data_IF_617833111627
#
_entry.id   IF_617833111627
#
_cell.length_a   1.000
_cell.length_b   1.000
_cell.length_c   1.000
_cell.angle_alpha   90.00
_cell.angle_beta   90.00
_cell.angle_gamma   90.00
#
_symmetry.space_group_name_H-M   'P 1'
#
loop_
_entity.id
_entity.type
_entity.pdbx_description
1 polymer ?
#
# COMPACT_ATOMS: atom_id res chain seq x y z
N UNK A 1 38.24 3.47 4.13
CA UNK A 1 37.87 4.60 4.48
C UNK A 1 38.04 4.42 6.08
N UNK A 2 39.04 5.54 6.73
CA UNK A 2 38.90 5.46 8.20
C UNK A 2 37.09 5.68 8.47
N UNK A 3 36.77 5.17 9.96
CA UNK A 3 35.64 5.58 10.77
C UNK A 3 36.02 6.79 10.84
N UNK A 4 35.21 8.33 11.11
CA UNK A 4 35.24 9.26 11.88
C UNK A 4 35.56 9.34 13.10
N UNK A 5 36.34 10.35 13.80
CA UNK A 5 37.42 10.39 14.99
C UNK A 5 36.33 10.23 16.00
N UNK A 6 35.06 10.53 15.77
CA UNK A 6 33.99 10.04 16.84
C UNK A 6 33.26 8.84 16.87
N UNK A 7 33.57 8.05 15.99
CA UNK A 7 33.33 6.33 15.98
C UNK A 7 34.41 5.73 16.33
N UNK A 8 36.01 6.30 16.50
CA UNK A 8 36.47 5.76 17.15
C UNK A 8 37.15 6.07 18.53
N UNK A 9 36.95 7.18 18.85
CA UNK A 9 36.77 7.58 20.45
C UNK A 9 35.25 6.68 20.92
N UNK A 10 34.16 6.48 20.59
CA UNK A 10 33.34 5.44 21.12
C UNK A 10 33.37 4.01 20.85
N UNK A 11 34.27 3.32 19.78
CA UNK A 11 35.60 2.18 19.57
C UNK A 11 36.09 1.67 20.68
N UNK A 12 36.97 2.87 21.10
CA UNK A 12 38.16 2.93 22.26
C UNK A 12 37.38 2.68 23.81
N UNK A 13 36.13 3.10 24.25
CA UNK A 13 35.86 3.83 25.49
C UNK A 13 34.43 2.70 25.66
N UNK A 14 33.57 2.60 24.55
CA UNK A 14 32.54 1.66 24.52
C UNK A 14 32.72 0.61 23.75
N UNK A 15 33.29 -0.44 23.97
CA UNK A 15 33.40 -1.06 22.44
C UNK A 15 31.87 -2.07 22.11
N UNK A 16 30.92 -2.27 23.26
CA UNK A 16 29.77 -3.09 23.32
C UNK A 16 28.94 -1.72 22.56
N UNK A 17 28.89 -0.73 22.74
CA UNK A 17 28.32 0.35 21.77
C UNK A 17 28.74 0.21 20.30
N UNK A 18 29.62 0.63 20.03
CA UNK A 18 30.22 0.29 18.87
C UNK A 18 30.02 -0.32 18.12
N UNK A 19 29.73 -1.47 18.76
CA UNK A 19 29.19 -3.23 17.70
C UNK A 19 27.74 -2.92 17.77
N UNK A 20 26.61 -2.56 18.73
CA UNK A 20 25.31 -2.06 18.29
C UNK A 20 25.18 -0.83 17.32
N UNK A 21 25.86 0.07 17.15
CA UNK A 21 25.72 1.28 16.07
C UNK A 21 25.75 0.60 14.95
N UNK A 22 27.24 -0.05 14.66
CA UNK A 22 27.11 -1.20 13.54
C UNK A 22 26.09 -1.75 13.18
N UNK A 23 25.65 -3.07 14.22
CA UNK A 23 24.58 -3.58 13.68
C UNK A 23 23.23 -2.89 13.55
N UNK A 24 22.98 -1.78 13.74
CA UNK A 24 21.92 -1.08 13.82
C UNK A 24 21.90 -0.03 12.05
N UNK A 25 22.91 0.21 12.15
CA UNK A 25 23.48 0.97 10.72
C UNK A 25 23.14 -0.42 9.46
N UNK A 26 24.31 -1.72 9.81
CA UNK A 26 23.36 -2.66 8.99
C UNK A 26 22.47 -3.15 8.64
N UNK A 27 21.48 -3.37 10.07
CA UNK A 27 20.36 -3.14 9.64
C UNK A 27 19.33 -2.12 9.08
N UNK A 28 19.32 -1.40 9.13
CA UNK A 28 19.22 0.38 8.34
C UNK A 28 19.36 0.01 7.01
N UNK A 29 20.52 -0.33 6.60
CA UNK A 29 20.83 -0.36 5.20
C UNK A 29 20.01 -1.59 4.71
N UNK A 30 20.17 -2.92 5.35
CA UNK A 30 19.38 -3.78 4.63
C UNK A 30 17.92 -3.86 4.51
N UNK A 31 16.99 -3.20 5.39
CA UNK A 31 15.64 -2.28 5.64
C UNK A 31 15.34 -1.48 4.03
N UNK A 32 16.37 -0.58 4.10
CA UNK A 32 15.98 0.39 3.29
C UNK A 32 16.45 -0.22 1.72
N UNK A 33 17.21 -1.19 1.47
CA UNK A 33 17.64 -1.76 0.02
C UNK A 33 16.42 -2.94 -0.03
N UNK A 34 15.95 -3.70 0.69
CA UNK A 34 14.80 -4.02 0.81
C UNK A 34 13.39 -3.43 0.13
N UNK A 35 13.23 -2.48 0.71
CA UNK A 35 12.37 -1.56 0.19
C UNK A 35 12.43 -1.12 -0.32
N UNK A 36 13.77 -0.67 -0.84
CA UNK A 36 13.57 0.02 -2.14
C UNK A 36 13.38 -1.22 -3.37
N UNK A 37 13.98 -2.12 -3.14
CA UNK A 37 13.63 -3.55 -4.50
C UNK A 37 12.44 -3.38 -4.49
N UNK A 38 11.21 -3.54 -3.20
CA UNK A 38 9.99 -3.87 -3.70
C UNK A 38 9.30 -2.97 -4.25
N UNK A 39 9.72 -1.72 -3.70
CA UNK A 39 8.85 -0.46 -4.53
C UNK A 39 9.36 -0.29 -5.75
N UNK A 40 10.40 -0.85 -6.76
CA UNK A 40 11.35 -0.68 -7.52
C UNK A 40 10.45 -2.03 -8.26
N UNK A 41 10.26 -3.14 -7.82
CA UNK A 41 9.07 -4.14 -8.22
C UNK A 41 7.99 -3.99 -8.65
N UNK A 42 7.15 -3.48 -7.62
CA UNK A 42 5.53 -2.82 -8.08
C UNK A 42 5.53 -1.89 -9.10
N UNK A 43 6.54 -0.85 -9.18
CA UNK A 43 6.40 -0.34 -10.23
C UNK A 43 6.78 -0.82 -11.61
N UNK A 44 7.21 -1.93 -11.55
CA UNK A 44 7.61 -2.42 -12.83
C UNK A 44 6.64 -3.02 -13.25
N UNK A 45 5.68 -3.90 -12.22
CA UNK A 45 3.99 -4.59 -12.28
C UNK A 45 3.36 -3.74 -12.83
N UNK A 46 3.17 -2.32 -12.12
CA UNK A 46 2.02 -1.38 -12.04
C UNK A 46 2.01 -0.68 -13.83
N UNK A 47 3.15 -0.72 -14.18
CA UNK A 47 3.46 0.02 -15.90
C UNK A 47 2.59 -1.46 -16.51
N UNK A 48 1.84 -2.33 -16.37
CA UNK A 48 1.07 -3.13 -16.92
C UNK A 48 -0.20 -1.91 -17.58
N UNK A 49 -0.79 -2.25 -19.04
CA UNK A 49 -1.87 -1.85 -19.49
C UNK A 49 -2.90 -2.87 -19.10
N UNK A 50 -2.84 -3.86 -18.44
CA UNK A 50 -3.88 -4.98 -18.26
C UNK A 50 -4.44 -4.65 -16.80
N UNK A 51 -5.40 -5.07 -15.98
CA UNK A 51 -5.27 -5.17 -14.78
C UNK A 51 -5.12 -5.92 -14.24
N UNK A 52 -4.43 -5.94 -12.93
CA UNK A 52 -3.86 -6.51 -12.14
C UNK A 52 -3.98 -6.79 -10.90
N UNK A 53 -4.54 -7.96 -10.21
CA UNK A 53 -4.62 -8.00 -9.02
C UNK A 53 -3.59 -8.29 -7.95
N UNK A 54 -3.23 -7.11 -7.65
CA UNK A 54 -2.00 -7.19 -6.05
C UNK A 54 -2.24 -8.35 -4.98
N UNK A 55 -3.87 -7.98 -4.25
CA UNK A 55 -4.05 -8.72 -3.29
C UNK A 55 -5.37 -8.92 -3.06
N UNK A 56 -5.69 -10.59 -2.54
CA UNK A 56 -6.90 -10.85 -2.97
C UNK A 56 -7.11 -11.55 -1.48
N UNK A 57 -8.28 -11.36 -0.47
CA UNK A 57 -8.68 -12.00 0.60
C UNK A 57 -10.23 -12.07 0.27
N UNK A 58 -10.73 -13.21 1.20
CA UNK A 58 -12.08 -13.41 1.50
C UNK A 58 -12.35 -13.41 3.52
N UNK A 59 -13.47 -13.45 3.31
CA UNK A 59 -14.06 -12.91 4.44
C UNK A 59 -15.64 -13.22 5.10
N UNK A 60 -16.08 -13.51 6.26
CA UNK A 60 -17.24 -13.91 5.86
C UNK A 60 -18.24 -12.42 5.78
N UNK A 61 -18.91 -12.74 5.16
CA UNK A 61 -20.45 -11.30 4.91
C UNK A 61 -21.08 -11.44 6.47
N UNK A 62 -21.02 -10.67 7.57
CA UNK A 62 -21.13 -10.17 8.48
C UNK A 62 -22.38 -8.88 8.64
N UNK A 63 -22.80 -8.64 9.52
CA UNK A 63 -23.37 -7.12 9.57
C UNK A 63 -22.53 -6.40 10.74
N UNK A 64 -21.85 -4.88 10.47
CA UNK A 64 -21.26 -4.29 11.27
C UNK A 64 -20.00 -3.52 10.09
N UNK A 65 -19.81 -2.35 10.58
CA UNK A 65 -18.44 -1.79 10.08
C UNK A 65 -17.36 -2.57 9.69
N UNK A 66 -16.64 -2.79 8.21
CA UNK A 66 -15.42 -3.80 8.22
C UNK A 66 -14.72 -2.51 8.05
N UNK A 67 -12.95 -2.85 7.89
CA UNK A 67 -12.07 -1.86 7.27
C UNK A 67 -11.33 -2.97 6.29
N UNK A 68 -11.43 -2.49 5.05
CA UNK A 68 -10.54 -3.42 4.18
C UNK A 68 -9.30 -2.28 3.83
N UNK A 69 -8.66 -2.79 4.42
CA UNK A 69 -7.25 -2.06 3.77
C UNK A 69 -6.09 -2.80 2.95
N UNK A 70 -4.71 -1.79 2.27
CA UNK A 70 -3.97 -3.11 1.18
C UNK A 70 -2.80 -1.99 1.89
N UNK A 71 -1.62 -2.15 1.35
CA UNK A 71 -0.56 -2.06 2.22
C UNK A 71 0.76 -2.82 1.12
N UNK A 72 1.39 -1.97 0.74
CA UNK A 72 2.40 -1.89 0.05
C UNK A 72 3.40 -0.92 0.56
N UNK A 73 4.98 -1.34 -0.20
CA UNK A 73 6.04 -0.51 0.15
C UNK A 73 5.50 1.47 -0.54
N UNK A 74 4.57 1.30 -1.46
CA UNK A 74 4.54 2.31 -2.40
C UNK A 74 2.76 3.17 -1.64
N UNK A 75 1.80 2.41 -1.33
CA UNK A 75 0.64 2.80 -0.70
C UNK A 75 0.02 2.02 -0.07
N UNK A 76 -0.88 3.12 0.74
CA UNK A 76 -1.39 2.28 1.71
C UNK A 76 -3.17 3.21 1.46
N UNK A 77 -4.05 2.20 1.41
CA UNK A 77 -5.22 2.52 1.06
C UNK A 77 -6.20 1.87 2.14
N UNK A 78 -7.07 2.75 2.74
CA UNK A 78 -8.47 2.47 3.56
C UNK A 78 -10.04 2.17 2.86
N UNK A 79 -10.32 1.33 2.75
CA UNK A 79 -11.85 1.49 2.50
C UNK A 79 -12.86 0.79 3.91
N UNK A 80 -13.28 1.73 4.34
CA UNK A 80 -14.13 1.25 5.57
C UNK A 80 -15.79 0.72 5.09
N UNK A 81 -16.17 -0.49 5.23
CA UNK A 81 -17.76 -0.73 4.58
C UNK A 81 -18.31 -1.13 5.47
N UNK A 82 -19.84 -0.40 5.43
CA UNK A 82 -21.20 -0.83 6.53
C UNK A 82 -22.04 -1.94 5.70
N UNK A 83 -21.94 -3.12 6.48
CA UNK A 83 -22.46 -4.38 5.76
C UNK A 83 -23.90 -4.27 6.91
N UNK A 84 -25.08 -4.42 6.20
CA UNK A 84 -26.48 -5.11 6.83
C UNK A 84 -27.15 -5.60 6.04
N UNK A 85 -27.88 -6.60 6.90
CA UNK A 85 -28.68 -8.05 5.86
C UNK A 85 -27.64 -8.22 4.79
N UNK A 86 -27.00 -8.56 4.63
CA UNK A 86 -25.79 -9.25 3.82
C UNK A 86 -26.07 -7.83 2.60
N UNK A 87 -25.69 -6.52 2.54
CA UNK A 87 -25.73 -5.94 1.95
C UNK A 87 -24.78 -4.49 2.28
N UNK A 88 -23.96 -3.98 1.27
CA UNK A 88 -23.16 -2.83 1.42
C UNK A 88 -24.28 -1.27 1.55
N UNK A 89 -24.52 -1.03 2.51
CA UNK A 89 -25.33 0.08 3.63
C UNK A 89 -24.74 1.20 3.12
N UNK A 90 -23.36 1.62 3.75
CA UNK A 90 -22.22 2.50 3.23
C UNK A 90 -20.87 2.54 3.13
N UNK A 91 -20.14 3.65 2.40
CA UNK A 91 -18.83 3.01 2.29
C UNK A 91 -18.24 4.62 2.47
N UNK A 92 -17.01 4.78 3.16
CA UNK A 92 -16.52 5.73 3.07
C UNK A 92 -14.88 5.59 3.31
N UNK A 93 -13.90 6.70 2.79
CA UNK A 93 -12.94 6.96 2.69
C UNK A 93 -11.93 6.42 4.62
N UNK A 94 -11.36 5.72 4.22
CA UNK A 94 -10.40 5.63 5.28
C UNK A 94 -9.16 6.27 5.29
N UNK A 95 -8.15 6.07 6.09
CA UNK A 95 -6.66 6.51 5.96
C UNK A 95 -5.64 5.93 4.27
N UNK A 96 -5.09 7.02 3.93
CA UNK A 96 -4.19 6.92 3.11
C UNK A 96 -2.92 7.76 2.75
N UNK A 97 -1.98 6.68 2.39
CA UNK A 97 -0.91 7.47 2.61
C UNK A 97 0.06 7.00 1.04
N UNK A 98 0.93 7.46 0.70
CA UNK A 98 1.54 7.03 -0.57
C UNK A 98 3.06 7.85 -0.81
N UNK A 99 4.01 6.77 -1.32
CA UNK A 99 5.22 7.04 -0.95
C UNK A 99 5.69 7.51 -2.82
N UNK A 100 6.38 8.53 -3.49
CA UNK A 100 6.80 9.04 -4.56
C UNK A 100 5.64 9.14 -5.52
N UNK A 101 4.90 9.29 -5.08
CA UNK A 101 3.44 9.86 -6.32
C UNK A 101 2.50 10.98 -5.35
N UNK A 102 1.86 11.52 -6.31
CA UNK A 102 1.04 12.40 -6.12
C UNK A 102 -0.43 11.66 -6.27
N UNK A 103 -1.30 12.10 -5.74
CA UNK A 103 -2.74 12.06 -5.96
C UNK A 103 -3.22 13.01 -6.97
N UNK A 104 -4.13 11.82 -8.18
CA UNK A 104 -4.22 12.85 -9.21
C UNK A 104 -6.16 12.78 -8.92
N UNK A 105 -6.64 11.92 -8.76
CA UNK A 105 -8.45 11.94 -8.53
C UNK A 105 -8.13 10.82 -7.13
N UNK A 106 -9.50 11.11 -6.45
CA UNK A 106 -9.76 10.36 -5.61
C UNK A 106 -10.90 10.09 -5.34
N UNK A 107 -11.79 8.47 -5.71
CA UNK A 107 -13.76 8.57 -5.71
C UNK A 107 -13.77 7.42 -4.78
N UNK A 108 -15.04 7.50 -3.89
CA UNK A 108 -15.50 6.42 -3.23
C UNK A 108 -16.59 5.85 -3.53
N UNK A 109 -17.40 4.72 -4.28
CA UNK A 109 -18.47 4.74 -4.84
C UNK A 109 -19.11 3.36 -4.24
N UNK A 110 -19.88 3.02 -4.15
CA UNK A 110 -20.46 1.71 -3.68
C UNK A 110 -22.15 1.13 -3.97
N UNK A 111 -23.27 0.31 -4.27
CA UNK A 111 -23.95 -0.50 -4.21
C UNK A 111 -24.41 -1.73 -3.40
N UNK A 112 -25.16 -1.83 -2.80
CA UNK A 112 -25.87 -3.13 -2.41
C UNK A 112 -24.48 -4.07 -1.92
N UNK A 113 -24.21 -4.48 -2.88
CA UNK A 113 -23.08 -5.64 -3.08
C UNK A 113 -21.34 -5.29 -3.16
N UNK A 114 -20.97 -4.40 -4.23
CA UNK A 114 -20.03 -3.92 -4.35
C UNK A 114 -19.44 -2.37 -3.40
N UNK A 115 -18.33 -2.09 -3.04
CA UNK A 115 -17.58 -0.59 -2.56
C UNK A 115 -16.36 -0.83 -3.58
N UNK A 116 -15.94 0.28 -4.21
CA UNK A 116 -15.01 0.96 -4.33
C UNK A 116 -14.06 2.00 -4.23
N UNK A 117 -12.88 1.85 -3.96
CA UNK A 117 -12.50 3.14 -3.33
C UNK A 117 -11.26 3.15 -4.59
N UNK A 118 -11.36 4.31 -5.09
CA UNK A 118 -10.46 4.33 -6.53
C UNK A 118 -9.50 5.65 -6.43
N UNK A 119 -8.31 5.29 -6.47
CA UNK A 119 -7.02 6.21 -6.41
C UNK A 119 -6.41 6.21 -7.71
N UNK A 120 -6.40 7.39 -8.62
CA UNK A 120 -5.60 7.99 -9.67
C UNK A 120 -4.23 8.43 -8.95
N UNK A 121 -2.87 7.65 -9.19
CA UNK A 121 -1.87 8.27 -8.88
C UNK A 121 -0.74 8.90 -10.53
N UNK A 122 -0.22 9.67 -9.63
CA UNK A 122 0.98 10.54 -10.71
C UNK A 122 2.70 10.29 -10.49
N UNK A 123 3.20 9.75 -10.91
CA UNK A 123 4.27 10.10 -10.36
C UNK A 123 5.41 10.34 -11.47
N UNK A 124 6.35 11.14 -10.92
CA UNK A 124 7.30 12.05 -11.51
C UNK A 124 8.21 11.27 -12.23
N UNK A 125 8.22 11.36 -13.92
CA UNK A 125 9.32 10.81 -14.68
C UNK A 125 8.18 9.32 -14.91
N UNK A 126 7.06 8.53 -14.59
CA UNK A 126 7.19 7.40 -14.87
C UNK A 126 5.72 7.12 -15.60
N UNK A 127 4.84 6.19 -15.54
CA UNK A 127 3.58 6.38 -15.56
C UNK A 127 2.61 6.25 -14.90
N UNK A 128 1.39 7.26 -14.82
CA UNK A 128 0.58 7.25 -13.65
C UNK A 128 -0.34 6.03 -13.76
N UNK A 129 -0.89 5.67 -12.87
CA UNK A 129 -1.35 4.69 -11.99
C UNK A 129 -2.89 4.48 -11.75
N UNK A 130 -4.12 3.94 -11.72
CA UNK A 130 -5.40 3.65 -11.23
C UNK A 130 -5.10 2.58 -10.52
N UNK A 131 -5.86 2.49 -9.08
CA UNK A 131 -5.28 1.71 -7.79
C UNK A 131 -6.89 1.56 -7.34
N UNK A 132 -7.60 0.69 -7.30
CA UNK A 132 -8.62 0.13 -6.88
C UNK A 132 -8.74 -0.69 -5.78
N UNK A 133 -9.42 -0.43 -4.79
CA UNK A 133 -9.92 -0.82 -3.42
C UNK A 133 -11.05 -1.53 -3.18
N UNK A 134 -11.57 -2.79 -3.16
CA UNK A 134 -12.44 -3.32 -3.99
C UNK A 134 -12.72 -4.18 -2.86
N UNK A 135 -14.37 -4.08 -2.50
CA UNK A 135 -15.21 -5.38 -1.49
C UNK A 135 -16.34 -5.56 -2.39
N UNK A 136 -16.70 -6.68 -2.30
CA UNK A 136 -17.97 -6.97 -3.42
C UNK A 136 -18.28 -8.74 -2.46
N UNK A 137 -19.75 -8.11 -1.95
CA UNK A 137 -20.72 -9.24 -1.26
C UNK A 137 -20.74 -10.45 -2.66
N UNK A 138 -20.46 -11.76 -2.18
CA UNK A 138 -21.03 -12.63 -2.93
C UNK A 138 -21.56 -13.68 -2.49
N UNK A 139 -22.99 -13.77 -1.93
CA UNK A 139 -23.44 -14.83 -1.37
C UNK A 139 -22.91 -14.33 0.13
N UNK A 140 -22.92 -15.41 1.42
CA UNK A 140 -22.52 -15.66 2.08
C UNK A 140 -20.91 -15.29 2.73
N UNK A 141 -20.12 -14.55 1.66
CA UNK A 141 -18.47 -14.38 1.35
C UNK A 141 -18.78 -13.04 1.00
N UNK A 142 -17.78 -11.93 2.10
CA UNK A 142 -17.15 -11.21 1.26
C UNK A 142 -15.47 -10.79 0.51
N UNK A 143 -15.99 -10.95 -0.57
CA UNK A 143 -14.37 -10.45 -1.63
C UNK A 143 -13.63 -9.47 -1.07
N UNK A 144 -12.52 -9.36 -1.08
CA UNK A 144 -12.03 -8.30 -0.96
C UNK A 144 -10.51 -8.38 -2.40
N UNK A 145 -10.32 -6.76 -2.72
CA UNK A 145 -8.98 -6.71 -3.89
C UNK A 145 -8.36 -5.75 -3.65
N UNK A 146 -7.58 -5.37 -4.05
CA UNK A 146 -6.71 -4.29 -4.44
C UNK A 146 -5.96 -4.53 -5.91
N UNK A 147 -6.37 -3.57 -7.17
CA UNK A 147 -6.32 -3.84 -8.35
C UNK A 147 -5.53 -2.63 -8.44
N UNK A 148 -4.21 -2.79 -9.68
CA UNK A 148 -3.50 -1.72 -10.28
C UNK A 148 -3.79 -1.77 -11.85
N UNK A 149 -4.02 -0.46 -12.77
CA UNK A 149 -4.04 -0.89 -14.20
C UNK A 149 -3.48 0.84 -14.77
N UNK A 150 -3.16 0.81 -15.72
CA UNK A 150 -2.78 1.88 -16.40
C UNK A 150 -4.33 3.17 -15.93
N UNK A 151 -4.38 4.36 -16.04
CA UNK A 151 -5.06 5.18 -15.86
C UNK A 151 -5.76 4.86 -17.81
N UNK A 152 -7.38 5.01 -17.84
CA UNK A 152 -7.77 4.91 -18.97
C UNK A 152 -6.88 6.14 -20.01
N UNK A 153 -6.54 5.95 -20.97
CA UNK A 153 -6.07 7.00 -22.11
C UNK A 153 -8.13 7.85 -22.11
N UNK A 154 -8.10 8.88 -21.64
CA UNK A 154 -9.09 9.81 -22.03
C UNK A 154 -8.95 9.80 -23.65
N UNK A 155 -9.63 9.40 -24.36
CA UNK A 155 -10.03 9.90 -25.82
C UNK A 155 -10.45 11.24 -25.81
#
# INVERSE_FOLDING_TARGET
MNAPDALQNIRSKHPALYLVIYLFAAWALLVIVTHAIAFGAELLVASSDQPTVKWEATDECTDGTRTVYYNSPSLYQELKVKIKDSKIVDAELGSFLTIGATVSAEQVEYSDSRATYRVDLSTLGRPSRTCLLECEIRGTTLHMYEIQMRPDKRK
#
